data_IF_736651245003
#
_entry.id   IF_736651245003
#
_cell.length_a   1.000
_cell.length_b   1.000
_cell.length_c   1.000
_cell.angle_alpha   90.00
_cell.angle_beta   90.00
_cell.angle_gamma   90.00
#
_symmetry.space_group_name_H-M   'P 1'
#
loop_
_entity.id
_entity.type
_entity.pdbx_description
1 polymer ?
#
# COMPACT_ATOMS: atom_id res chain seq x y z
N UNK A 1 -5.68 -70.53 -13.73
CA UNK A 1 -5.59 -69.30 -14.11
C UNK A 1 -6.76 -68.24 -13.41
N UNK A 2 -6.69 -67.57 -11.98
CA UNK A 2 -7.18 -67.27 -11.14
C UNK A 2 -7.23 -66.18 -10.34
N UNK A 3 -5.59 -65.68 -10.18
CA UNK A 3 -5.09 -64.96 -9.56
C UNK A 3 -4.02 -63.85 -10.13
N UNK A 4 -4.22 -63.48 -11.08
CA UNK A 4 -3.65 -62.17 -11.46
C UNK A 4 -4.31 -61.03 -11.45
N UNK A 5 -5.96 -61.15 -10.77
CA UNK A 5 -6.67 -60.11 -11.18
C UNK A 5 -6.96 -59.66 -9.67
N UNK A 6 -6.50 -60.05 -8.58
CA UNK A 6 -6.56 -59.40 -7.16
C UNK A 6 -4.87 -58.68 -6.90
N UNK A 7 -4.40 -58.93 -7.50
CA UNK A 7 -3.15 -58.08 -7.16
C UNK A 7 -2.82 -57.14 -7.72
N UNK A 8 -3.32 -57.02 -9.21
CA UNK A 8 -3.34 -55.58 -10.01
C UNK A 8 -3.97 -54.80 -9.76
N UNK A 9 -5.70 -54.64 -8.88
CA UNK A 9 -6.20 -54.26 -8.29
C UNK A 9 -6.18 -53.76 -6.54
N UNK A 10 -5.14 -54.33 -5.93
CA UNK A 10 -4.50 -53.69 -5.03
C UNK A 10 -3.59 -52.83 -5.08
N UNK A 11 -2.63 -53.05 -6.44
CA UNK A 11 -1.93 -52.15 -6.75
C UNK A 11 -2.08 -50.96 -7.31
N UNK A 12 -3.47 -51.01 -8.01
CA UNK A 12 -4.02 -49.76 -8.52
C UNK A 12 -4.28 -49.00 -7.31
N UNK A 13 -5.10 -49.53 -6.58
CA UNK A 13 -5.35 -48.60 -4.95
C UNK A 13 -4.34 -48.19 -4.59
N UNK A 14 -3.52 -48.52 -3.96
CA UNK A 14 -1.86 -47.72 -3.67
C UNK A 14 -1.31 -46.83 -4.24
N UNK A 15 -1.56 -47.02 -5.57
CA UNK A 15 -1.13 -45.65 -6.65
C UNK A 15 -2.14 -44.65 -6.55
N UNK A 16 -3.48 -45.37 -6.44
CA UNK A 16 -4.29 -43.78 -6.82
C UNK A 16 -4.41 -42.79 -5.27
N UNK A 17 -3.84 -43.81 -4.07
CA UNK A 17 -3.55 -43.00 -3.07
C UNK A 17 -2.41 -41.95 -3.05
N UNK A 18 -1.42 -42.29 -3.57
CA UNK A 18 -0.42 -40.93 -3.32
C UNK A 18 -1.25 -39.88 -4.31
N UNK A 19 -2.05 -39.75 -5.60
CA UNK A 19 -2.00 -38.95 -5.97
C UNK A 19 -3.07 -37.80 -5.28
N UNK A 20 -3.49 -38.02 -4.43
CA UNK A 20 -4.52 -37.24 -3.39
C UNK A 20 -3.74 -36.27 -2.84
N UNK A 21 -2.14 -36.61 -2.28
CA UNK A 21 -1.79 -36.08 -1.02
C UNK A 21 -0.77 -34.65 -1.55
N UNK A 22 -0.47 -34.97 -2.75
CA UNK A 22 0.28 -33.05 -3.16
C UNK A 22 -0.37 -32.14 -3.81
N UNK A 23 -1.58 -32.19 -3.53
CA UNK A 23 -2.54 -30.49 -3.33
C UNK A 23 -2.53 -29.56 -2.67
N UNK A 24 -2.12 -30.38 -1.16
CA UNK A 24 -1.55 -29.32 -0.08
C UNK A 24 -0.38 -28.02 0.24
N UNK A 25 0.55 -28.59 -0.80
CA UNK A 25 1.81 -27.91 -0.69
C UNK A 25 1.73 -26.45 -1.42
N UNK A 26 1.13 -25.95 -2.01
CA UNK A 26 0.62 -24.12 -2.51
C UNK A 26 -0.20 -23.72 -1.31
N UNK A 27 -0.36 -23.85 -0.52
CA UNK A 27 -0.77 -23.18 0.51
C UNK A 27 0.59 -22.49 1.04
N UNK A 28 1.02 -20.91 0.46
CA UNK A 28 2.12 -20.26 0.81
C UNK A 28 1.02 -19.71 1.93
N UNK A 29 2.28 -19.89 2.66
CA UNK A 29 1.36 -19.06 3.97
C UNK A 29 1.35 -17.28 3.24
N UNK A 30 0.29 -16.86 3.30
CA UNK A 30 0.17 -15.28 2.79
C UNK A 30 1.18 -14.24 3.35
N UNK A 31 2.23 -14.22 1.98
CA UNK A 31 2.81 -13.18 2.69
C UNK A 31 2.80 -11.81 2.69
N UNK A 32 2.68 -11.94 4.08
CA UNK A 32 2.18 -10.16 4.65
C UNK A 32 2.86 -9.21 3.81
N UNK A 33 1.84 -8.82 3.27
CA UNK A 33 1.57 -7.85 2.23
C UNK A 33 1.63 -7.02 3.44
N UNK A 34 2.86 -6.38 3.87
CA UNK A 34 3.61 -5.57 4.62
C UNK A 34 2.37 -4.62 4.37
N UNK A 35 2.23 -2.63 5.37
CA UNK A 35 2.24 -1.94 5.12
C UNK A 35 3.48 -1.43 4.31
N UNK A 36 3.22 -0.06 2.92
CA UNK A 36 4.36 0.30 2.71
C UNK A 36 5.60 0.83 3.94
N UNK A 37 6.62 0.92 3.36
CA UNK A 37 7.55 1.09 4.34
C UNK A 37 7.63 2.82 4.34
N UNK A 38 7.41 3.16 5.87
CA UNK A 38 7.34 4.95 5.52
C UNK A 38 8.63 5.12 4.78
N UNK A 39 8.62 6.41 4.20
CA UNK A 39 9.22 7.06 3.33
C UNK A 39 10.73 7.45 4.20
N UNK A 40 11.76 7.58 3.94
CA UNK A 40 13.33 8.03 4.07
C UNK A 40 13.13 9.80 3.41
N UNK A 41 14.12 10.26 4.25
CA UNK A 41 14.18 11.65 3.57
C UNK A 41 14.60 11.95 2.18
N UNK A 42 15.60 11.23 1.55
CA UNK A 42 15.28 10.86 0.37
C UNK A 42 14.43 11.35 -0.85
N UNK A 43 13.32 10.25 -0.21
CA UNK A 43 12.06 9.62 -0.89
C UNK A 43 11.31 10.94 -0.90
N UNK A 44 11.52 11.76 0.48
CA UNK A 44 10.58 13.08 1.08
C UNK A 44 11.10 13.77 -0.10
N UNK A 45 12.49 14.30 -0.37
CA UNK A 45 12.93 15.11 -1.28
C UNK A 45 12.71 15.13 -2.53
N UNK A 46 12.75 13.88 -2.83
CA UNK A 46 12.10 13.29 -4.55
C UNK A 46 10.64 13.92 -4.47
N UNK A 47 9.75 13.61 -3.60
CA UNK A 47 8.62 13.80 -3.82
C UNK A 47 8.20 15.18 -3.47
N UNK A 48 8.98 16.03 -2.88
CA UNK A 48 8.67 17.95 -3.50
C UNK A 48 9.17 18.05 -4.74
N UNK A 49 10.18 17.67 -4.74
CA UNK A 49 11.07 18.27 -6.77
C UNK A 49 9.45 17.66 -7.57
N UNK A 50 9.37 16.06 -7.26
CA UNK A 50 7.83 16.24 -8.60
C UNK A 50 6.51 17.43 -7.73
N UNK A 51 6.10 17.16 -7.06
CA UNK A 51 5.43 18.41 -6.83
C UNK A 51 5.76 19.72 -7.14
N UNK A 52 7.26 19.73 -7.18
CA UNK A 52 7.76 21.59 -7.23
C UNK A 52 7.87 21.18 -9.06
N UNK A 53 7.95 20.25 -9.83
CA UNK A 53 7.75 20.11 -10.98
C UNK A 53 6.35 20.56 -12.06
N UNK A 54 5.78 19.51 -11.16
CA UNK A 54 4.27 19.46 -11.94
C UNK A 54 3.48 20.93 -11.02
N UNK A 55 3.77 21.49 -10.30
CA UNK A 55 3.18 22.90 -9.61
C UNK A 55 3.79 24.01 -10.60
N UNK A 56 5.11 23.96 -10.62
CA UNK A 56 5.85 24.89 -11.38
C UNK A 56 6.11 25.82 -9.80
N UNK A 57 6.45 25.18 -9.07
CA UNK A 57 7.15 25.70 -7.84
C UNK A 57 7.81 26.74 -7.65
N UNK A 58 7.85 28.14 -7.22
CA UNK A 58 8.65 28.64 -6.64
C UNK A 58 9.93 28.56 -6.15
N UNK A 59 11.30 29.09 -5.77
CA UNK A 59 12.03 29.39 -5.01
C UNK A 59 11.77 29.12 -3.40
N UNK A 60 10.82 30.27 -3.24
CA UNK A 60 10.54 30.60 -1.68
C UNK A 60 9.33 30.03 -1.23
N UNK A 61 8.19 28.73 -2.10
CA UNK A 61 6.73 28.19 -1.44
C UNK A 61 7.35 26.64 -1.59
N UNK A 62 8.82 26.03 -2.71
CA UNK A 62 9.17 24.79 -2.31
C UNK A 62 9.78 24.51 -0.57
N UNK A 63 10.88 25.62 0.03
CA UNK A 63 11.39 24.98 1.02
C UNK A 63 10.19 24.99 2.25
N UNK A 64 9.08 25.81 2.16
CA UNK A 64 7.90 25.77 3.01
C UNK A 64 7.22 24.56 2.92
N UNK A 65 7.11 23.91 1.34
CA UNK A 65 6.43 22.50 1.36
C UNK A 65 7.15 21.59 1.67
N UNK A 66 8.64 21.59 1.58
CA UNK A 66 9.52 20.52 2.25
C UNK A 66 9.27 20.41 3.35
N UNK A 67 9.67 21.33 3.99
CA UNK A 67 9.19 20.99 5.66
C UNK A 67 7.96 20.76 6.04
N UNK A 68 6.76 20.95 5.38
CA UNK A 68 5.51 20.56 5.99
C UNK A 68 6.02 18.86 5.70
N UNK A 69 5.65 18.69 4.12
CA UNK A 69 6.19 16.94 3.98
C UNK A 69 6.63 16.35 5.21
N UNK A 70 7.90 17.08 5.81
CA UNK A 70 9.09 16.56 6.39
C UNK A 70 8.50 16.19 8.50
N UNK A 71 6.93 17.54 8.12
CA UNK A 71 6.38 17.35 9.35
C UNK A 71 5.46 16.20 9.72
N UNK A 72 5.01 16.18 8.49
CA UNK A 72 3.82 15.12 7.96
C UNK A 72 4.43 13.53 8.00
N UNK A 73 4.95 13.98 7.54
CA UNK A 73 5.59 12.13 7.54
C UNK A 73 6.25 12.25 9.52
N UNK A 74 6.95 12.85 9.84
CA UNK A 74 7.29 12.67 11.50
C UNK A 74 5.63 12.50 12.47
N UNK A 75 4.69 13.06 12.05
CA UNK A 75 3.55 13.25 12.78
C UNK A 75 2.68 11.68 12.28
N UNK A 76 2.69 11.11 10.98
CA UNK A 76 2.08 10.14 10.26
C UNK A 76 3.10 8.56 11.33
N UNK A 77 4.91 8.71 11.07
CA UNK A 77 5.37 8.15 11.71
C UNK A 77 4.83 7.98 13.39
N UNK A 78 4.69 8.25 14.44
CA UNK A 78 4.24 8.74 15.48
C UNK A 78 2.75 7.75 15.85
N UNK A 79 2.00 8.67 14.51
CA UNK A 79 0.60 7.74 14.58
C UNK A 79 0.72 6.37 14.16
N UNK A 80 1.82 5.69 13.61
CA UNK A 80 2.11 4.22 13.22
C UNK A 80 2.75 3.61 14.27
N UNK A 81 3.53 4.16 15.17
CA UNK A 81 4.14 3.34 16.42
C UNK A 81 3.17 3.19 17.34
N UNK A 82 2.41 4.55 17.67
CA UNK A 82 1.15 4.94 18.90
C UNK A 82 0.00 3.55 18.55
N UNK A 83 -0.42 3.02 17.17
CA UNK A 83 -1.65 2.26 16.79
C UNK A 83 -1.29 1.04 17.38
N UNK A 84 -2.05 0.30 18.89
CA UNK A 84 -2.00 -0.72 19.02
C UNK A 84 -3.50 -1.57 18.96
N UNK A 85 -3.52 -2.22 17.77
CA UNK A 85 -4.76 -2.89 17.66
C UNK A 85 -6.48 -1.91 17.35
N UNK A 86 -6.30 -1.06 17.48
CA UNK A 86 -7.85 0.28 16.63
C UNK A 86 -7.69 0.74 15.29
N UNK A 87 -7.85 -0.26 14.66
CA UNK A 87 -8.15 0.17 13.12
C UNK A 87 -8.89 1.11 13.09
N UNK A 88 -10.04 1.35 13.49
CA UNK A 88 -10.77 2.46 12.67
C UNK A 88 -10.45 3.48 13.10
N UNK A 89 -10.26 3.90 14.67
CA UNK A 89 -10.00 5.58 15.22
C UNK A 89 -8.50 5.34 14.43
N UNK A 90 -7.61 4.74 14.23
CA UNK A 90 -6.22 4.55 13.31
C UNK A 90 -6.55 5.25 11.37
N UNK A 91 -7.87 4.98 11.35
CA UNK A 91 -7.92 5.39 9.74
C UNK A 91 -8.33 6.58 10.13
N UNK A 92 -9.19 6.84 11.05
CA UNK A 92 -9.99 8.17 11.36
C UNK A 92 -8.80 9.43 11.78
N UNK A 93 -7.98 9.20 12.38
CA UNK A 93 -6.84 9.46 12.81
C UNK A 93 -5.59 10.23 11.29
N UNK A 94 -5.45 9.09 10.84
CA UNK A 94 -4.45 9.15 8.91
C UNK A 94 -5.05 9.74 7.99
N UNK A 95 -6.83 9.70 8.00
CA UNK A 95 -7.07 10.87 7.18
C UNK A 95 -7.27 12.33 7.91
N UNK A 96 -7.38 12.73 8.96
CA UNK A 96 -7.27 13.90 9.56
C UNK A 96 -5.52 14.21 9.49
N UNK A 97 -4.72 13.69 9.47
CA UNK A 97 -3.35 14.26 9.57
C UNK A 97 -3.28 14.45 8.04
N UNK A 98 -3.70 13.52 6.89
CA UNK A 98 -3.76 13.69 5.61
C UNK A 98 -4.17 15.16 4.91
N UNK A 99 -5.60 15.36 5.30
CA UNK A 99 -6.48 16.92 5.40
C UNK A 99 -5.76 17.97 5.92
N UNK A 100 -5.67 17.51 7.22
CA UNK A 100 -4.57 19.09 7.36
C UNK A 100 -3.15 19.08 7.34
N UNK A 101 -2.37 18.32 6.28
CA UNK A 101 -1.56 18.28 5.54
C UNK A 101 -1.99 18.95 3.70
N UNK A 102 -2.96 18.85 3.57
CA UNK A 102 -3.69 19.33 2.47
C UNK A 102 -3.85 20.68 2.36
N UNK A 103 -4.30 21.22 3.29
CA UNK A 103 -4.45 22.59 3.77
C UNK A 103 -3.73 23.42 4.08
N UNK A 104 -2.86 22.86 4.75
CA UNK A 104 -1.33 23.36 5.21
C UNK A 104 -0.71 23.86 3.36
N UNK A 105 -0.35 22.90 2.78
CA UNK A 105 -0.09 23.17 1.55
C UNK A 105 -0.79 24.26 0.44
N UNK A 106 -1.90 23.85 0.50
CA UNK A 106 -2.83 24.59 -0.53
C UNK A 106 -3.07 25.95 0.21
N UNK A 107 -2.58 26.41 1.42
CA UNK A 107 -2.48 27.75 2.37
C UNK A 107 -1.94 28.86 1.32
N UNK A 108 -0.21 27.21 0.57
CA UNK A 108 1.06 28.36 0.33
C UNK A 108 1.14 28.37 -1.36
N UNK A 109 -0.33 27.97 -1.69
CA UNK A 109 -0.64 27.79 -2.93
C UNK A 109 -1.31 28.40 -3.98
N UNK A 110 -0.97 29.42 -5.48
CA UNK A 110 -2.20 30.23 -5.69
C UNK A 110 -3.13 29.88 -6.43
N UNK A 111 -4.50 29.76 -7.29
CA UNK A 111 -5.47 28.77 -7.48
C UNK A 111 -5.60 28.28 -8.64
N UNK A 112 -4.26 28.43 -9.51
CA UNK A 112 -3.88 27.76 -10.79
C UNK A 112 -3.44 26.40 -9.34
N UNK A 113 -2.18 26.95 -9.06
CA UNK A 113 -1.55 25.61 -7.96
C UNK A 113 -2.47 24.63 -7.42
N UNK A 114 -3.37 25.11 -6.71
CA UNK A 114 -4.37 24.45 -6.29
C UNK A 114 -5.20 23.17 -6.96
N UNK A 115 -5.31 23.98 -8.00
CA UNK A 115 -5.96 22.69 -9.10
C UNK A 115 -5.25 21.96 -9.23
N UNK A 116 -3.90 22.25 -9.95
CA UNK A 116 -3.01 21.10 -10.01
C UNK A 116 -2.43 20.03 -9.05
N UNK A 117 -2.12 20.69 -7.59
CA UNK A 117 -1.94 20.16 -6.68
C UNK A 117 -3.21 18.79 -6.50
N UNK A 118 -4.50 19.48 -6.62
CA UNK A 118 -5.53 18.32 -6.57
C UNK A 118 -5.95 17.19 -7.55
N UNK A 119 -5.27 17.59 -8.74
CA UNK A 119 -4.94 16.81 -9.92
C UNK A 119 -3.58 15.48 -9.49
N UNK A 120 -2.92 16.16 -8.71
CA UNK A 120 -1.44 15.25 -8.48
C UNK A 120 -1.73 14.71 -7.27
N UNK A 121 -2.77 14.65 -5.89
CA UNK A 121 -3.38 14.26 -5.35
C UNK A 121 -4.04 13.05 -5.48
N UNK A 122 -5.02 12.76 -6.40
CA UNK A 122 -5.88 12.03 -6.60
C UNK A 122 -4.90 10.59 -7.91
N UNK A 123 -3.86 11.72 -8.63
CA UNK A 123 -2.64 10.56 -9.14
C UNK A 123 -2.10 9.40 -8.20
N UNK A 124 -1.85 10.54 -7.02
CA UNK A 124 -0.83 9.36 -6.05
C UNK A 124 -1.84 8.94 -5.16
N UNK A 125 -3.07 9.23 -5.19
CA UNK A 125 -3.77 8.31 -4.30
C UNK A 125 -4.01 6.98 -4.45
N UNK A 126 -4.34 5.90 -3.46
CA UNK A 126 -5.05 4.74 -3.77
C UNK A 126 -5.36 4.59 -5.40
N UNK A 127 -5.48 3.88 -6.32
CA UNK A 127 -6.18 3.62 -7.75
C UNK A 127 -7.42 2.79 -7.25
N UNK A 128 -8.36 3.89 -6.96
CA UNK A 128 -9.78 2.89 -6.39
C UNK A 128 -10.15 1.79 -7.41
N UNK A 129 -9.70 0.73 -6.98
CA UNK A 129 -10.50 -0.46 -7.34
C UNK A 129 -10.40 -0.76 -8.80
N UNK A 130 -9.30 -1.57 -9.19
CA UNK A 130 -8.93 -2.89 -9.50
C UNK A 130 -9.52 -3.80 -8.57
N UNK A 131 -10.58 -3.84 -8.09
CA UNK A 131 -11.52 -4.94 -7.73
C UNK A 131 -11.12 -6.46 -8.21
N UNK A 132 -9.93 -6.74 -7.80
CA UNK A 132 -9.45 -8.37 -8.12
C UNK A 132 -11.17 -9.13 -7.46
N UNK A 133 -11.51 -9.88 -8.69
CA UNK A 133 -12.71 -10.95 -8.03
C UNK A 133 -12.14 -11.67 -6.94
N UNK A 134 -12.54 -11.24 -5.86
CA UNK A 134 -12.68 -13.02 -5.06
C UNK A 134 -12.43 -13.70 -5.65
N UNK A 135 -12.08 -14.45 -6.03
CA UNK A 135 -11.96 -16.18 -6.45
C UNK A 135 -11.84 -16.55 -5.44
#
# INVERSE_FOLDING_TARGET
MKTQKRIKLRTLSFVLSCLLFTGSLFAQPGRDRGRPPMPDSTQIVKMVNELATELSLNKEVKPKINDLFFDHFAEVGDLMKSSKGDRRNHRTKMDALKQKFEKQVKTLLNDEQKTKFDEFMKKQGPRSGKQRPRR
#
